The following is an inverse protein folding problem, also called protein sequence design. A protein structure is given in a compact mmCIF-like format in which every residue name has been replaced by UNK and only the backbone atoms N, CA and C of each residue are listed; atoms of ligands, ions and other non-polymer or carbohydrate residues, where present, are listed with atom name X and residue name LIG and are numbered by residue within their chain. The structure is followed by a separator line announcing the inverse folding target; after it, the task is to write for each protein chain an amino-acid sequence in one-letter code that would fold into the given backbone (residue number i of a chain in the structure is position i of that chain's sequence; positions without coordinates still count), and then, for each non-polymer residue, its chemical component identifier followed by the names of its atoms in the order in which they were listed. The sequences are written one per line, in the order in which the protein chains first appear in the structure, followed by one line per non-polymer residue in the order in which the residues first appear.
data_IF_953494805954
#
_entry.id   IF_953494805954
#
_cell.length_a   1.000
_cell.length_b   1.000
_cell.length_c   1.000
_cell.angle_alpha   90.00
_cell.angle_beta   90.00
_cell.angle_gamma   90.00
#
_symmetry.space_group_name_H-M   'P 1'
#
loop_
_entity.id
_entity.type
_entity.pdbx_description
1 polymer ?
#
# COMPACT_ATOMS: atom_id res chain seq x y z
N UNK A 1 -14.17 29.91 -9.81
CA UNK A 1 -13.44 30.44 -8.78
C UNK A 1 -12.20 29.67 -8.45
N UNK A 2 -11.38 30.22 -8.12
CA UNK A 2 -9.89 29.91 -8.26
C UNK A 2 -9.24 29.33 -6.38
N UNK A 3 -8.48 28.76 -6.88
CA UNK A 3 -7.65 27.20 -6.20
C UNK A 3 -6.95 27.70 -4.42
N UNK A 4 -6.83 26.22 -4.31
CA UNK A 4 -5.66 26.20 -3.28
C UNK A 4 -5.25 24.88 -3.18
N UNK A 5 -3.98 25.26 -4.06
CA UNK A 5 -2.87 23.77 -3.93
C UNK A 5 -2.18 24.23 -2.00
N UNK A 6 -2.38 22.20 -1.74
CA UNK A 6 -2.14 22.14 -0.29
C UNK A 6 -0.92 21.06 -0.59
N UNK A 7 0.16 20.98 -0.34
CA UNK A 7 1.00 20.49 -0.31
C UNK A 7 1.06 19.47 1.36
N UNK A 8 0.64 17.83 1.00
CA UNK A 8 0.82 17.33 2.13
C UNK A 8 1.58 16.25 2.86
N UNK A 9 2.80 16.91 2.84
CA UNK A 9 4.53 16.45 3.44
C UNK A 9 3.61 16.22 5.10
N UNK A 10 3.03 15.37 5.86
CA UNK A 10 3.14 15.04 6.87
C UNK A 10 2.90 13.24 7.03
N UNK A 11 3.20 12.79 7.66
CA UNK A 11 3.23 11.39 7.55
C UNK A 11 2.31 10.86 8.48
N UNK A 12 0.79 10.01 8.30
CA UNK A 12 0.00 10.02 9.02
C UNK A 12 -1.45 10.39 7.45
N UNK A 13 -1.60 9.17 6.31
CA UNK A 13 -3.06 9.38 5.50
C UNK A 13 -3.62 8.53 6.42
N UNK A 14 -4.49 9.13 7.17
CA UNK A 14 -6.16 9.13 7.43
C UNK A 14 -6.69 9.53 6.25
N UNK A 15 -7.33 8.02 5.49
CA UNK A 15 -8.45 8.89 4.00
C UNK A 15 -9.62 9.45 4.67
N UNK A 16 -10.14 10.55 4.42
CA UNK A 16 -11.14 10.58 5.28
C UNK A 16 -12.21 10.33 4.84
N UNK A 17 -13.71 9.80 5.13
CA UNK A 17 -14.67 8.62 4.36
C UNK A 17 -15.20 10.11 3.62
N UNK A 18 -15.13 10.47 2.45
CA UNK A 18 -15.63 10.84 1.40
C UNK A 18 -16.20 9.72 0.42
N UNK A 19 -17.36 9.82 0.33
CA UNK A 19 -18.11 9.04 -0.21
C UNK A 19 -18.28 9.29 -1.79
N UNK A 20 -17.64 8.37 -2.59
CA UNK A 20 -17.57 8.16 -3.93
C UNK A 20 -17.19 6.89 -4.78
N UNK A 21 -17.69 5.65 -4.48
CA UNK A 21 -17.65 4.62 -5.36
C UNK A 21 -16.21 3.72 -5.32
N UNK A 22 -15.78 3.28 -4.07
CA UNK A 22 -15.04 1.60 -3.95
C UNK A 22 -13.77 1.83 -4.66
N UNK A 23 -13.18 2.85 -4.89
CA UNK A 23 -11.71 2.53 -5.20
C UNK A 23 -10.88 3.50 -4.43
N UNK A 24 -10.17 3.71 -3.45
CA UNK A 24 -9.12 4.20 -2.43
C UNK A 24 -7.68 3.69 -3.21
N UNK A 25 -7.09 4.92 -3.71
CA UNK A 25 -5.85 5.01 -4.15
C UNK A 25 -5.05 5.26 -3.44
N UNK A 26 -4.29 4.60 -2.54
CA UNK A 26 -3.68 4.85 -1.26
C UNK A 26 -1.97 4.31 -1.34
N UNK A 27 -1.40 6.12 -1.45
CA UNK A 27 0.11 5.90 -1.77
C UNK A 27 1.08 6.47 -0.19
N UNK A 28 1.81 5.32 0.28
CA UNK A 28 2.21 6.00 1.21
C UNK A 28 3.69 6.67 0.38
N UNK A 29 4.79 7.29 1.71
CA UNK A 29 6.00 8.32 0.94
C UNK A 29 7.02 7.60 0.98
N UNK A 30 8.17 8.21 1.79
CA UNK A 30 9.19 8.20 1.88
C UNK A 30 9.16 7.91 3.32
N UNK A 31 9.99 6.49 4.02
CA UNK A 31 9.84 6.04 5.41
C UNK A 31 8.75 5.55 5.60
N UNK A 32 9.00 4.88 6.98
CA UNK A 32 7.94 3.63 7.36
C UNK A 32 6.60 4.15 7.78
N UNK A 33 5.41 3.56 6.88
CA UNK A 33 4.29 4.25 7.04
C UNK A 33 3.40 2.95 7.61
N UNK A 34 2.15 3.90 8.14
CA UNK A 34 1.14 2.84 8.29
C UNK A 34 -0.37 3.38 7.46
N UNK A 35 -0.72 2.38 6.49
CA UNK A 35 -1.73 2.66 5.83
C UNK A 35 -2.93 1.58 5.54
N UNK A 36 -3.94 2.37 5.62
CA UNK A 36 -5.51 1.26 5.84
C UNK A 36 -6.28 1.92 4.91
N UNK A 37 -6.52 1.14 4.06
CA UNK A 37 -8.07 1.27 3.87
C UNK A 37 -9.49 0.89 4.13
N UNK A 38 -10.48 1.12 3.13
CA UNK A 38 -11.95 0.60 3.97
C UNK A 38 -12.38 -0.60 3.04
N UNK A 39 -13.54 -0.49 3.22
CA UNK A 39 -14.47 -1.12 2.20
C UNK A 39 -14.28 -1.15 1.17
N UNK A 40 -13.80 -1.77 -0.12
CA UNK A 40 -13.99 -1.57 -1.43
C UNK A 40 -12.96 -2.08 -1.92
N UNK A 41 -12.70 -2.13 -3.62
CA UNK A 41 -11.45 -2.98 -3.71
C UNK A 41 -10.46 -1.84 -4.37
N UNK A 42 -9.74 -1.75 -3.36
CA UNK A 42 -8.57 -0.84 -3.12
C UNK A 42 -7.44 -1.11 -3.43
N UNK A 43 -6.60 -0.18 -4.04
CA UNK A 43 -5.22 0.14 -5.04
C UNK A 43 -4.50 0.78 -3.88
N UNK A 44 -3.10 -0.41 -3.53
CA UNK A 44 -2.27 0.51 -1.80
C UNK A 44 -1.19 0.28 -2.68
N UNK A 45 -0.09 1.17 -2.94
CA UNK A 45 1.35 1.42 -2.74
C UNK A 45 2.04 1.99 -1.24
N UNK A 46 2.86 1.34 -0.84
CA UNK A 46 3.67 1.37 0.24
C UNK A 46 4.50 2.85 0.25
N UNK A 47 5.33 2.77 -0.50
CA UNK A 47 5.85 3.37 -0.90
C UNK A 47 7.18 2.87 -0.46
N UNK A 48 8.80 3.96 -0.51
CA UNK A 48 9.75 3.39 0.17
C UNK A 48 9.87 3.60 1.62
N UNK A 49 10.04 2.14 2.54
CA UNK A 49 10.57 2.24 4.21
C UNK A 49 10.22 0.99 4.49
N UNK A 50 9.99 0.70 5.49
CA UNK A 50 9.28 -0.94 6.03
C UNK A 50 7.77 -0.43 6.41
N UNK A 51 6.66 -0.78 5.95
CA UNK A 51 5.41 -0.31 5.94
C UNK A 51 4.53 -1.48 6.27
N UNK A 52 3.56 -0.97 6.82
CA UNK A 52 2.36 -1.29 7.54
C UNK A 52 0.75 -1.28 6.69
N UNK A 53 0.70 -2.64 5.94
CA UNK A 53 -0.47 -2.11 5.43
C UNK A 53 -1.50 -3.36 5.61
N UNK A 54 -2.98 -2.51 6.19
CA UNK A 54 -4.19 -3.29 6.79
C UNK A 54 -5.02 -2.68 5.52
N UNK A 55 -5.88 -3.71 5.18
CA UNK A 55 -6.94 -3.35 4.11
C UNK A 55 -7.95 -4.02 4.61
N UNK A 56 -9.31 -3.46 4.47
CA UNK A 56 -10.71 -3.75 5.04
C UNK A 56 -10.98 -4.81 4.10
N UNK A 57 -12.59 -4.55 3.44
CA UNK A 57 -13.38 -5.58 2.91
C UNK A 57 -13.38 -5.81 1.25
N UNK A 58 -12.95 -6.31 0.56
CA UNK A 58 -13.00 -6.47 -0.85
C UNK A 58 -12.16 -7.12 -1.68
N UNK A 59 -11.87 -7.08 -2.76
CA UNK A 59 -10.97 -7.75 -3.58
C UNK A 59 -10.01 -6.33 -3.54
N UNK A 60 -8.73 -6.63 -2.64
CA UNK A 60 -7.84 -5.53 -3.19
C UNK A 60 -6.78 -5.60 -3.75
N UNK A 61 -5.86 -4.82 -4.00
CA UNK A 61 -4.22 -4.57 -4.74
C UNK A 61 -3.12 -4.01 -4.47
N UNK A 62 -2.19 -4.74 -3.12
CA UNK A 62 -1.36 -4.62 -2.74
C UNK A 62 -0.28 -4.42 -2.83
N UNK A 63 0.53 -3.25 -3.35
CA UNK A 63 2.30 -3.06 -3.41
C UNK A 63 2.73 -2.68 -2.31
N UNK A 64 3.62 -3.27 -1.64
CA UNK A 64 4.24 -2.61 -0.44
C UNK A 64 5.55 -1.41 -0.75
N UNK A 65 6.21 -2.09 -2.02
CA UNK A 65 6.96 -0.98 -2.65
C UNK A 65 6.76 0.39 -3.39
N UNK A 66 7.38 1.23 -3.59
CA UNK A 66 7.68 1.92 -4.64
C UNK A 66 7.90 0.88 -5.74
N UNK A 67 7.06 0.98 -6.46
CA UNK A 67 7.71 0.35 -8.00
C UNK A 67 8.56 1.14 -8.98
N UNK A 68 8.44 1.92 -9.16
CA UNK A 68 8.78 3.43 -9.66
C UNK A 68 10.31 3.61 -9.38
N UNK A 69 10.89 2.82 -8.58
CA UNK A 69 12.10 3.25 -7.78
C UNK A 69 12.92 2.57 -8.41
N UNK A 70 14.42 2.93 -8.23
CA UNK A 70 15.44 1.88 -8.94
C UNK A 70 15.86 1.11 -8.86
N UNK A 71 15.52 0.28 -7.15
CA UNK A 71 15.33 -0.79 -6.66
C UNK A 71 14.27 -1.01 -5.93
N UNK A 72 12.57 -1.48 -5.62
CA UNK A 72 12.28 -1.43 -5.33
C UNK A 72 12.43 -2.51 -4.24
N UNK A 73 12.17 -2.20 -2.59
CA UNK A 73 12.21 -3.72 -1.68
C UNK A 73 13.39 -3.76 -1.56
N UNK A 74 14.26 -2.81 -1.76
CA UNK A 74 15.92 -3.08 -1.61
C UNK A 74 15.99 -2.60 0.37
N UNK A 75 16.38 -3.71 0.67
CA UNK A 75 16.38 -4.42 2.20
C UNK A 75 15.51 -3.63 2.91
N UNK A 76 13.77 -3.54 2.27
CA UNK A 76 13.35 -3.29 2.96
C UNK A 76 12.57 -4.44 3.46
N UNK A 77 11.07 -3.91 4.68
CA UNK A 77 10.24 -5.09 5.47
C UNK A 77 8.97 -5.00 5.47
N UNK A 78 7.96 -5.28 4.32
CA UNK A 78 6.88 -4.57 4.98
C UNK A 78 5.87 -6.12 5.45
N UNK A 79 4.60 -5.54 6.23
CA UNK A 79 3.82 -6.02 6.42
C UNK A 79 2.53 -6.20 5.71
N UNK A 80 2.09 -6.86 4.78
CA UNK A 80 0.62 -6.58 4.22
C UNK A 80 -0.42 -7.66 4.50
N UNK A 81 -1.41 -7.31 4.76
CA UNK A 81 -2.84 -7.70 5.02
C UNK A 81 -3.75 -7.05 4.08
N UNK A 82 -4.33 -7.46 3.57
CA UNK A 82 -5.75 -8.00 2.45
C UNK A 82 -6.93 -7.55 3.34
N UNK A 83 -6.99 -7.73 4.50
CA UNK A 83 -7.98 -7.98 4.94
C UNK A 83 -9.06 -9.37 4.14
N UNK A 84 -10.17 -9.25 4.36
CA UNK A 84 -11.18 -10.08 3.87
C UNK A 84 -11.62 -9.66 2.48
N UNK A 85 -11.68 -10.62 1.52
CA UNK A 85 -12.44 -11.17 0.08
C UNK A 85 -10.70 -11.80 -0.50
N UNK A 86 -10.73 -11.38 -1.98
CA UNK A 86 -9.67 -12.04 -2.76
C UNK A 86 -8.52 -10.65 -2.93
N UNK A 87 -7.52 -10.84 -2.35
CA UNK A 87 -6.92 -9.98 -2.81
C UNK A 87 -5.35 -10.41 -4.00
N UNK A 88 -4.65 -9.54 -4.09
CA UNK A 88 -3.70 -9.64 -4.84
C UNK A 88 -1.97 -9.28 -4.51
N UNK A 89 -1.66 -9.66 -4.26
CA UNK A 89 0.25 -8.94 -3.82
C UNK A 89 0.98 -9.18 -4.89
N UNK A 90 1.22 -7.66 -5.02
CA UNK A 90 2.37 -7.39 -6.15
C UNK A 90 3.85 -7.29 -5.49
N UNK A 91 4.06 -8.59 -5.42
CA UNK A 91 5.57 -8.73 -4.71
C UNK A 91 6.98 -8.65 -5.83
N UNK A 92 6.89 -7.91 -7.12
CA UNK A 92 7.31 -8.53 -7.76
C UNK A 92 7.12 -8.10 -9.70
N UNK A 93 7.90 -7.23 -10.49
CA UNK A 93 7.73 -7.31 -11.91
C UNK A 93 7.88 -8.61 -12.57
N UNK A 94 8.01 -8.75 -14.02
CA UNK A 94 7.78 -9.43 -14.90
C UNK A 94 9.97 -10.01 -14.66
N UNK A 95 10.49 -9.33 -14.90
CA UNK A 95 11.85 -9.16 -14.80
C UNK A 95 12.39 -9.84 -13.27
N UNK A 96 12.17 -9.24 -12.07
CA UNK A 96 12.13 -9.01 -10.76
C UNK A 96 11.19 -9.01 -9.36
N UNK A 97 11.81 -10.00 -8.41
CA UNK A 97 11.34 -9.87 -7.42
C UNK A 97 11.46 -8.33 -6.73
N UNK A 98 10.76 -7.70 -5.93
CA UNK A 98 10.89 -6.76 -5.18
C UNK A 98 11.85 -6.76 -3.80
N UNK A 99 11.10 -7.76 -2.97
CA UNK A 99 11.78 -8.56 -1.86
C UNK A 99 12.75 -8.83 -1.72
N UNK A 100 13.84 -8.61 -2.02
CA UNK A 100 15.42 -8.54 -2.44
C UNK A 100 16.45 -7.65 -1.38
N UNK A 101 16.83 -9.06 -0.34
CA UNK A 101 18.11 -8.34 0.17
C UNK A 101 17.79 -8.01 1.80
N UNK A 102 16.04 -8.34 1.96
CA UNK A 102 15.57 -7.80 3.35
C UNK A 102 15.56 -9.51 4.08
N UNK A 103 15.05 -9.22 5.55
CA UNK A 103 15.02 -10.02 6.36
C UNK A 103 14.08 -11.16 6.25
N UNK A 104 12.77 -10.99 5.91
CA UNK A 104 11.61 -11.38 5.37
C UNK A 104 10.40 -10.50 4.89
N UNK A 105 9.69 -11.26 4.08
CA UNK A 105 8.34 -10.18 3.60
C UNK A 105 7.00 -10.93 4.44
N UNK A 106 6.28 -10.57 5.58
CA UNK A 106 5.02 -10.98 5.66
C UNK A 106 3.80 -10.76 5.28
N UNK A 107 3.33 -11.66 4.91
CA UNK A 107 2.10 -11.84 4.02
C UNK A 107 1.03 -12.11 4.86
N UNK A 108 -0.59 -11.90 5.00
CA UNK A 108 -1.38 -12.23 5.88
C UNK A 108 -2.45 -12.32 5.34
N UNK A 109 -2.95 -13.40 4.65
CA UNK A 109 -4.50 -13.71 4.28
C UNK A 109 -5.90 -13.92 5.22
N UNK A 110 -6.48 -13.36 5.30
CA UNK A 110 -7.73 -12.95 6.27
C UNK A 110 -8.93 -14.44 4.86
N UNK A 111 -8.88 -15.38 5.37
CA UNK A 111 -10.03 -16.18 5.02
C UNK A 111 -11.22 -16.14 5.55
N UNK A 112 -12.28 -15.84 5.16
CA UNK A 112 -13.86 -15.76 5.41
C UNK A 112 -14.53 -16.87 4.98
#
# INVERSE_FOLDING_TARGET
MSIASGSHGFSRYSVEPDTSWFHTDVSGSQGNDFLSGGSGNDIVIGGLGNDFIFEGSGNDTLIGVDPTSNNPGMNETDRLNGGAGKDTFVIGDKNNPYYVGGEELMVSMTLL
#
